data_IF_189073683511
#
_entry.id   IF_189073683511
#
_cell.length_a   1.000
_cell.length_b   1.000
_cell.length_c   1.000
_cell.angle_alpha   90.00
_cell.angle_beta   90.00
_cell.angle_gamma   90.00
#
_symmetry.space_group_name_H-M   'P 1'
#
loop_
_entity.id
_entity.type
_entity.pdbx_description
1 polymer ?
#
# COMPACT_ATOMS: atom_id res chain seq x y z
N UNK A 1 -2.76 -6.23 -28.13
CA UNK A 1 -3.34 -5.64 -26.96
C UNK A 1 -1.74 -6.13 -26.28
N UNK A 2 -1.73 -7.84 -25.75
CA UNK A 2 -0.39 -8.31 -25.22
C UNK A 2 0.99 -7.64 -25.10
N UNK A 3 1.49 -7.72 -26.72
CA UNK A 3 3.12 -7.13 -26.87
C UNK A 3 3.08 -6.04 -26.63
N UNK A 4 2.12 -4.95 -26.59
CA UNK A 4 2.17 -3.56 -26.52
C UNK A 4 2.46 -3.24 -25.11
N UNK A 5 1.89 -4.23 -24.07
CA UNK A 5 1.88 -3.91 -23.08
C UNK A 5 3.27 -4.61 -22.37
N UNK A 6 3.85 -5.82 -23.12
CA UNK A 6 4.96 -6.43 -23.01
C UNK A 6 6.36 -5.29 -22.96
N UNK A 7 6.16 -4.40 -24.22
CA UNK A 7 7.26 -3.59 -24.89
C UNK A 7 7.15 -2.46 -23.92
N UNK A 8 5.89 -1.81 -23.46
CA UNK A 8 5.64 -1.27 -22.82
C UNK A 8 6.35 -1.42 -21.13
N UNK A 9 6.62 -2.43 -20.64
CA UNK A 9 6.70 -3.12 -19.57
C UNK A 9 8.71 -3.18 -19.36
N UNK A 10 9.20 -3.62 -20.52
CA UNK A 10 10.52 -3.53 -21.22
C UNK A 10 11.26 -2.42 -20.79
N UNK A 11 10.19 -1.18 -21.90
CA UNK A 11 10.62 0.14 -21.67
C UNK A 11 10.93 0.79 -20.59
N UNK A 12 9.72 0.91 -19.73
CA UNK A 12 9.70 1.26 -18.30
C UNK A 12 11.08 0.93 -17.69
N UNK A 13 11.24 -0.56 -17.95
CA UNK A 13 12.48 -1.22 -16.81
C UNK A 13 13.78 -0.45 -17.13
N UNK A 14 13.88 -0.15 -18.73
CA UNK A 14 15.09 0.19 -19.23
C UNK A 14 15.29 1.48 -19.07
N UNK A 15 14.41 2.66 -18.91
CA UNK A 15 14.83 3.84 -18.76
C UNK A 15 14.85 4.09 -17.87
N UNK A 16 13.58 4.00 -16.94
CA UNK A 16 14.19 4.00 -15.41
C UNK A 16 15.16 3.72 -14.87
N UNK A 17 15.61 2.70 -15.41
CA UNK A 17 17.45 2.53 -14.50
C UNK A 17 18.73 3.12 -15.45
N UNK A 18 18.15 3.49 -16.04
CA UNK A 18 18.91 4.85 -17.05
C UNK A 18 19.26 5.98 -16.50
N UNK A 19 17.65 6.63 -16.23
CA UNK A 19 17.43 7.79 -15.41
C UNK A 19 17.90 7.67 -13.78
N UNK A 20 17.77 6.31 -13.11
CA UNK A 20 18.53 6.23 -11.61
C UNK A 20 19.79 6.22 -11.80
N UNK A 21 20.80 5.40 -12.99
CA UNK A 21 22.26 5.54 -12.53
C UNK A 21 22.55 6.83 -13.39
N UNK A 22 21.94 7.51 -14.25
CA UNK A 22 22.43 8.64 -14.43
C UNK A 22 21.98 9.93 -13.22
N UNK A 23 21.06 9.99 -12.72
CA UNK A 23 20.68 10.92 -11.08
C UNK A 23 21.90 10.58 -10.17
N UNK A 24 22.20 9.09 -9.96
CA UNK A 24 23.35 8.68 -8.93
C UNK A 24 24.88 9.51 -9.12
N UNK A 25 24.91 9.36 -10.38
CA UNK A 25 25.90 9.87 -10.72
C UNK A 25 26.53 10.75 -11.18
N UNK A 26 25.56 11.77 -11.26
CA UNK A 26 25.48 13.44 -11.33
C UNK A 26 25.67 14.03 -9.73
N UNK A 27 24.60 12.96 -8.39
CA UNK A 27 24.70 13.51 -7.77
C UNK A 27 26.24 13.13 -6.91
N UNK A 28 27.07 12.19 -6.94
CA UNK A 28 28.13 12.01 -6.50
C UNK A 28 28.76 12.90 -6.98
N UNK A 29 29.10 13.44 -8.41
CA UNK A 29 29.57 14.29 -8.92
C UNK A 29 29.77 15.92 -8.21
N UNK A 30 28.65 16.22 -8.34
CA UNK A 30 28.28 17.45 -7.71
C UNK A 30 28.51 17.55 -5.88
N UNK A 31 28.20 16.58 -5.14
CA UNK A 31 28.64 16.46 -3.98
C UNK A 31 29.68 16.49 -3.95
N UNK A 32 30.76 16.18 -4.63
CA UNK A 32 32.31 16.14 -5.26
C UNK A 32 32.49 17.43 -4.80
N UNK A 33 31.92 18.44 -6.23
CA UNK A 33 32.51 20.04 -6.45
C UNK A 33 31.90 20.86 -5.54
N UNK A 34 30.77 20.76 -4.50
CA UNK A 34 30.35 22.03 -4.00
C UNK A 34 31.07 21.83 -2.66
N UNK A 35 32.02 21.00 -2.26
CA UNK A 35 32.81 21.04 -0.65
C UNK A 35 32.03 21.05 0.59
N UNK A 36 30.53 21.31 0.48
CA UNK A 36 30.39 20.81 1.50
C UNK A 36 30.56 19.32 2.53
N UNK A 37 29.90 19.61 3.49
CA UNK A 37 30.48 18.26 4.50
C UNK A 37 29.84 16.65 3.33
N UNK A 38 30.05 15.91 3.05
CA UNK A 38 29.94 15.10 2.18
C UNK A 38 28.16 14.40 2.71
N UNK A 39 28.05 14.13 4.00
CA UNK A 39 26.85 13.89 4.43
C UNK A 39 26.07 14.98 4.96
N UNK A 40 25.47 16.37 4.12
CA UNK A 40 24.57 17.20 4.07
C UNK A 40 24.30 17.01 2.51
N UNK A 41 25.51 17.16 1.38
CA UNK A 41 24.64 16.94 0.04
C UNK A 41 24.45 15.30 0.16
N UNK A 42 24.74 14.38 0.28
CA UNK A 42 24.13 12.82 -0.04
C UNK A 42 22.97 12.69 1.06
N UNK A 43 22.39 13.45 1.98
CA UNK A 43 21.04 13.73 2.59
C UNK A 43 19.89 14.22 2.00
N UNK A 44 20.97 15.24 1.17
CA UNK A 44 19.45 16.33 -0.51
C UNK A 44 19.56 15.10 -1.04
N UNK A 45 20.51 14.81 -1.90
CA UNK A 45 20.35 13.89 -2.51
C UNK A 45 19.40 12.62 -2.46
N UNK A 46 19.63 11.95 -1.36
CA UNK A 46 18.80 10.57 -0.76
C UNK A 46 17.29 11.58 -0.66
N UNK A 47 16.87 12.41 -0.31
CA UNK A 47 15.62 12.84 -0.63
C UNK A 47 15.32 13.14 -1.37
N UNK A 48 15.98 13.77 -2.41
CA UNK A 48 15.46 14.32 -3.58
C UNK A 48 14.94 12.98 -4.65
N UNK A 49 15.95 11.98 -4.64
CA UNK A 49 15.96 10.48 -5.19
C UNK A 49 14.40 9.86 -4.46
N UNK A 50 14.47 9.71 -3.32
CA UNK A 50 13.40 9.44 -2.45
C UNK A 50 12.26 10.07 -3.29
N UNK A 51 12.02 11.47 -2.91
CA UNK A 51 10.93 12.63 -3.95
C UNK A 51 10.80 11.89 -5.49
N UNK A 52 11.97 11.68 -6.49
CA UNK A 52 11.83 11.11 -7.86
C UNK A 52 11.12 9.86 -7.80
N UNK A 53 11.79 8.97 -7.13
CA UNK A 53 10.88 7.38 -7.02
C UNK A 53 9.43 7.51 -6.94
N UNK A 54 8.86 8.70 -5.82
CA UNK A 54 7.46 8.37 -4.87
C UNK A 54 6.71 9.01 -6.48
N UNK A 55 7.38 10.10 -7.17
CA UNK A 55 6.59 10.37 -8.17
C UNK A 55 6.95 9.39 -9.42
N UNK A 56 7.35 8.39 -9.08
CA UNK A 56 7.47 8.02 -10.73
C UNK A 56 6.66 6.58 -10.12
N UNK A 57 6.66 5.62 -8.89
CA UNK A 57 6.14 4.74 -8.85
C UNK A 57 5.05 5.01 -7.71
N UNK A 58 4.49 5.68 -7.08
CA UNK A 58 3.74 5.64 -6.10
C UNK A 58 2.78 6.60 -6.28
N UNK A 59 2.84 7.98 -7.03
CA UNK A 59 1.63 8.87 -7.53
C UNK A 59 0.84 7.79 -8.66
N UNK A 60 1.80 7.28 -9.52
CA UNK A 60 1.16 6.52 -10.68
C UNK A 60 0.19 5.44 -10.26
N UNK A 61 0.51 4.50 -8.97
CA UNK A 61 0.00 3.20 -9.08
C UNK A 61 -1.08 4.20 -7.83
N UNK A 62 -0.88 4.84 -7.52
CA UNK A 62 -2.22 5.27 -6.61
C UNK A 62 -3.08 6.07 -7.20
N UNK A 63 -2.86 6.65 -8.69
CA UNK A 63 -3.83 7.43 -9.38
C UNK A 63 -4.71 6.22 -10.56
N UNK A 64 -3.77 4.89 -11.21
CA UNK A 64 -4.36 4.04 -11.10
C UNK A 64 -5.63 3.07 -10.28
N UNK A 65 -5.16 3.08 -8.58
CA UNK A 65 -5.93 2.21 -8.32
C UNK A 65 -7.52 3.43 -7.90
N UNK A 66 -7.52 4.83 -7.70
CA UNK A 66 -8.40 5.34 -7.61
C UNK A 66 -8.85 5.27 -8.95
N UNK A 67 -8.36 5.36 -10.30
CA UNK A 67 -9.20 5.27 -11.55
C UNK A 67 -10.20 4.18 -11.62
N UNK A 68 -9.11 2.82 -11.35
CA UNK A 68 -9.51 1.41 -11.14
C UNK A 68 -11.01 1.32 -10.11
N UNK A 69 -10.67 2.13 -9.03
CA UNK A 69 -12.17 1.91 -8.13
C UNK A 69 -13.44 2.35 -8.64
N UNK A 70 -13.19 4.08 -9.08
CA UNK A 70 -13.91 4.75 -9.78
C UNK A 70 -14.91 3.73 -11.28
N UNK A 71 -13.67 3.23 -11.80
CA UNK A 71 -14.27 2.67 -13.01
C UNK A 71 -15.33 1.51 -13.03
N UNK A 72 -14.81 0.89 -11.89
CA UNK A 72 -15.26 -0.30 -11.00
C UNK A 72 -17.01 -0.28 -10.42
N UNK A 73 -16.96 1.05 -9.81
CA UNK A 73 -18.10 1.64 -9.05
C UNK A 73 -19.04 2.00 -9.85
N UNK A 74 -18.73 3.12 -10.96
CA UNK A 74 -19.05 3.32 -11.94
C UNK A 74 -19.90 2.05 -12.93
N UNK A 75 -19.10 1.05 -13.25
CA UNK A 75 -19.63 0.20 -14.53
C UNK A 75 -20.49 -0.82 -13.19
N UNK A 76 -20.35 -0.59 -12.22
CA UNK A 76 -21.20 -2.03 -11.31
C UNK A 76 -22.70 -0.60 -11.49
N UNK A 77 -22.32 0.18 -11.09
CA UNK A 77 -24.27 0.84 -11.13
C UNK A 77 -24.60 0.92 -11.99
N UNK A 78 -23.94 0.97 -13.38
CA UNK A 78 -24.79 0.73 -14.73
C UNK A 78 -25.04 -0.51 -15.46
N UNK A 79 -24.63 -2.03 -14.24
CA UNK A 79 -25.01 -3.21 -14.89
C UNK A 79 -26.04 -3.45 -13.78
N UNK A 80 -25.85 -3.18 -12.46
CA UNK A 80 -26.67 -3.58 -11.44
C UNK A 80 -27.01 -2.34 -10.41
N UNK A 81 -27.48 -1.61 -10.23
CA UNK A 81 -27.35 -0.28 -9.75
C UNK A 81 -28.12 -1.01 -7.81
N UNK A 82 -28.45 -2.29 -7.74
CA UNK A 82 -28.20 -2.95 -6.00
C UNK A 82 -26.84 -3.18 -5.87
N UNK A 83 -26.07 -3.79 -6.56
CA UNK A 83 -24.83 -3.77 -6.51
C UNK A 83 -23.90 -2.97 -6.28
N UNK A 84 -24.05 -2.08 -7.43
CA UNK A 84 -22.77 -0.52 -6.97
C UNK A 84 -23.57 -0.38 -5.97
N UNK A 85 -24.78 -0.17 -5.33
CA UNK A 85 -25.02 0.29 -3.70
C UNK A 85 -24.38 -0.49 -2.49
N UNK A 86 -24.72 -1.66 -2.60
CA UNK A 86 -23.99 -2.43 -2.11
C UNK A 86 -22.39 -2.23 -1.42
N UNK A 87 -22.01 -2.35 -2.60
CA UNK A 87 -20.49 -2.08 -3.13
C UNK A 87 -20.01 -0.65 -2.19
N UNK A 88 -21.10 0.21 -2.20
CA UNK A 88 -20.72 2.52 -1.97
C UNK A 88 -20.98 1.50 -0.19
N UNK A 89 -21.79 0.78 0.07
CA UNK A 89 -22.40 1.47 1.60
C UNK A 89 -21.31 0.10 1.97
N UNK A 90 -20.61 -0.66 1.71
CA UNK A 90 -19.30 -1.29 1.83
C UNK A 90 -18.28 -0.79 1.94
N UNK A 91 -18.14 0.00 0.87
CA UNK A 91 -16.46 1.10 0.71
C UNK A 91 -16.17 1.62 2.24
N UNK A 92 -17.27 2.11 2.78
CA UNK A 92 -17.34 3.56 4.08
C UNK A 92 -16.79 2.33 5.31
N UNK A 93 -16.96 1.74 5.73
CA UNK A 93 -16.79 0.90 6.77
C UNK A 93 -15.58 -0.13 6.36
N UNK A 94 -15.40 -0.60 5.48
CA UNK A 94 -14.40 -1.18 5.01
C UNK A 94 -12.57 0.05 5.15
N UNK A 95 -13.25 0.85 4.40
CA UNK A 95 -12.20 1.84 4.40
C UNK A 95 -11.71 2.56 5.62
N UNK A 96 -12.83 2.87 6.99
CA UNK A 96 -12.65 3.43 7.83
C UNK A 96 -12.14 1.98 9.63
N UNK A 97 -12.26 0.80 8.89
CA UNK A 97 -11.68 -0.31 9.67
C UNK A 97 -10.46 -0.54 9.01
N UNK A 98 -9.87 -0.53 7.99
CA UNK A 98 -8.33 -0.40 7.78
C UNK A 98 -7.83 0.40 7.84
N UNK A 99 -8.50 1.65 7.85
CA UNK A 99 -7.50 3.10 8.06
C UNK A 99 -7.24 2.94 9.79
N UNK A 100 -7.87 2.44 10.62
CA UNK A 100 -8.25 2.20 12.64
C UNK A 100 -7.21 1.59 12.22
N UNK A 101 -6.70 0.00 11.44
CA UNK A 101 -5.92 -1.49 11.79
C UNK A 101 -4.39 -0.78 11.09
N UNK A 102 -4.75 -0.17 10.58
CA UNK A 102 -3.14 0.37 9.67
C UNK A 102 -2.81 1.46 10.74
N UNK A 103 -3.42 2.15 11.27
CA UNK A 103 -2.88 3.28 12.63
C UNK A 103 -2.39 2.44 13.93
N UNK A 104 -3.15 1.67 14.39
CA UNK A 104 -2.18 0.44 15.11
C UNK A 104 -1.54 -0.20 14.83
N UNK A 105 -1.46 -0.84 13.27
CA UNK A 105 -0.32 -1.45 13.18
C UNK A 105 0.77 -0.58 13.13
N UNK A 106 0.98 0.38 12.54
CA UNK A 106 1.72 1.58 12.79
C UNK A 106 2.59 1.71 14.49
N UNK A 107 1.92 1.93 15.23
CA UNK A 107 2.20 2.22 16.60
C UNK A 107 2.84 1.34 17.27
N UNK A 108 2.24 -0.38 16.89
CA UNK A 108 2.81 -1.18 17.39
C UNK A 108 4.14 -1.91 16.46
N UNK A 109 4.50 -1.39 15.08
CA UNK A 109 5.45 -1.46 14.62
C UNK A 109 6.86 -0.30 15.02
N UNK A 110 6.73 0.92 15.98
CA UNK A 110 7.19 1.72 16.66
C UNK A 110 7.86 1.21 17.70
N UNK A 111 6.52 0.37 18.76
CA UNK A 111 6.69 -0.46 19.95
C UNK A 111 7.38 -1.28 19.57
N UNK A 112 7.59 -2.28 18.50
CA UNK A 112 8.39 -3.22 18.20
C UNK A 112 10.16 -2.72 17.91
N UNK A 113 10.42 -1.93 17.67
CA UNK A 113 11.51 -0.76 16.75
C UNK A 113 12.24 -0.57 17.80
N UNK A 114 11.27 0.30 18.85
CA UNK A 114 11.98 0.99 19.98
C UNK A 114 12.74 -0.25 20.74
N UNK A 115 12.13 -1.51 20.62
CA UNK A 115 12.86 -2.72 20.69
C UNK A 115 13.87 -3.76 20.53
N UNK A 116 13.75 -3.73 19.39
CA UNK A 116 15.10 -4.09 18.47
C UNK A 116 16.22 -2.93 18.99
N UNK A 117 15.81 -1.67 19.10
CA UNK A 117 17.29 -0.58 18.54
C UNK A 117 18.13 -0.79 20.85
N UNK A 118 17.23 -1.27 21.57
CA UNK A 118 17.57 -1.58 23.10
C UNK A 118 17.95 -3.18 22.85
N UNK A 119 18.30 -4.06 21.76
CA UNK A 119 18.74 -5.23 22.00
C UNK A 119 20.19 -5.38 22.15
N UNK A 120 20.96 -4.42 21.63
CA UNK A 120 22.36 -4.83 21.21
C UNK A 120 22.87 -4.40 22.71
N UNK A 121 22.68 -3.48 22.86
CA UNK A 121 22.77 -3.24 24.82
C UNK A 121 22.64 -4.23 25.82
N UNK A 122 21.53 -4.60 25.72
CA UNK A 122 21.25 -5.94 27.11
C UNK A 122 21.52 -7.09 26.56
N UNK A 123 21.96 -7.36 25.23
CA UNK A 123 22.92 -8.87 24.76
C UNK A 123 24.61 -8.77 25.25
N UNK A 124 24.84 -8.06 25.68
CA UNK A 124 26.19 -6.97 26.07
C UNK A 124 25.93 -7.51 27.47
N UNK A 125 25.21 -7.73 28.58
CA UNK A 125 24.89 -8.10 29.62
C UNK A 125 24.53 -9.62 30.02
N UNK A 126 25.30 -9.92 31.41
CA UNK A 126 25.87 -11.22 32.23
C UNK A 126 24.55 -11.20 32.73
N UNK A 127 23.21 -11.26 32.01
CA UNK A 127 22.05 -11.22 33.23
C UNK A 127 21.12 -12.07 32.18
N UNK A 128 21.16 -13.54 32.37
CA UNK A 128 19.90 -14.51 31.19
C UNK A 128 18.66 -14.56 31.65
N UNK A 129 18.26 -13.98 32.98
CA UNK A 129 16.72 -13.68 33.16
C UNK A 129 16.35 -12.34 32.28
N UNK A 130 17.02 -11.27 32.08
CA UNK A 130 17.00 -10.04 31.59
C UNK A 130 16.59 -10.22 30.11
N UNK A 131 17.86 -11.26 29.55
CA UNK A 131 17.69 -11.54 28.28
C UNK A 131 16.74 -12.13 27.67
N UNK A 132 16.10 -13.38 28.80
CA UNK A 132 14.66 -13.95 28.31
C UNK A 132 13.50 -13.02 28.79
N UNK A 133 13.65 -12.23 29.53
CA UNK A 133 12.29 -11.17 29.22
C UNK A 133 12.30 -10.58 28.17
N UNK A 134 13.29 -9.86 27.61
CA UNK A 134 13.61 -8.79 26.39
C UNK A 134 12.67 -9.91 25.21
N UNK A 135 13.09 -11.02 25.22
CA UNK A 135 12.76 -12.17 24.03
C UNK A 135 11.30 -12.10 24.05
N UNK A 136 10.80 -12.49 25.42
CA UNK A 136 8.93 -12.13 25.84
C UNK A 136 8.15 -11.47 25.38
N UNK A 137 9.25 -10.07 25.54
CA UNK A 137 8.58 -8.81 25.01
C UNK A 137 8.35 -8.86 23.59
N UNK A 138 9.38 -8.96 22.93
CA UNK A 138 9.56 -9.05 21.52
C UNK A 138 8.08 -10.03 20.79
N UNK A 139 8.24 -11.22 21.58
CA UNK A 139 7.44 -12.07 21.21
C UNK A 139 5.62 -11.60 21.40
N UNK A 140 5.54 -10.97 22.10
CA UNK A 140 4.13 -10.16 22.61
C UNK A 140 4.23 -9.46 21.50
N UNK A 141 5.07 -8.37 21.08
CA UNK A 141 5.02 -7.09 20.39
C UNK A 141 4.32 -8.26 18.54
N UNK A 142 4.98 -9.12 18.44
CA UNK A 142 5.19 -9.52 17.17
C UNK A 142 3.61 -10.64 17.22
N UNK A 143 3.44 -11.18 18.23
CA UNK A 143 1.68 -12.28 18.04
C UNK A 143 0.75 -11.07 18.00
N UNK A 144 0.64 -9.34 18.63
CA UNK A 144 -0.16 -8.60 18.45
C UNK A 144 -0.07 -8.16 17.25
N UNK A 145 1.04 -8.18 16.45
CA UNK A 145 0.99 -7.59 15.40
C UNK A 145 0.41 -8.52 14.35
N UNK A 146 1.26 -9.71 14.39
CA UNK A 146 0.00 -10.77 13.88
C UNK A 146 -1.59 -10.80 14.27
N UNK A 147 -1.73 -10.93 15.11
CA UNK A 147 -3.75 -10.64 15.35
C UNK A 147 -3.71 -9.75 14.88
N UNK A 148 -3.40 -8.45 14.66
CA UNK A 148 -4.10 -7.42 13.93
C UNK A 148 -3.74 -7.69 12.85
N UNK A 149 -2.96 -8.20 12.02
CA UNK A 149 -2.95 -8.65 10.30
C UNK A 149 -3.96 -9.59 10.10
N UNK A 150 -4.17 -10.59 10.75
CA UNK A 150 -5.14 -11.57 10.87
C UNK A 150 -6.25 -11.02 10.72
N UNK A 151 -6.72 -10.36 11.74
CA UNK A 151 -8.16 -9.66 12.47
C UNK A 151 -8.56 -8.87 10.63
N UNK A 152 -7.78 -8.13 10.19
CA UNK A 152 -7.34 -6.93 8.70
C UNK A 152 -7.78 -7.83 7.67
N UNK A 153 -7.13 -9.48 7.52
CA UNK A 153 -7.32 -9.85 6.49
C UNK A 153 -8.57 -10.95 6.71
N UNK A 154 -9.22 -11.32 7.77
CA UNK A 154 -10.45 -12.11 7.79
C UNK A 154 -11.45 -11.17 7.98
N UNK A 155 -11.47 -9.50 7.94
CA UNK A 155 -12.68 -8.77 8.04
C UNK A 155 -12.89 -8.62 6.52
N UNK A 156 -11.88 -8.07 5.81
CA UNK A 156 -11.54 -8.42 4.23
C UNK A 156 -12.01 -9.48 4.02
N UNK A 157 -11.68 -10.70 4.07
CA UNK A 157 -12.62 -11.88 3.28
C UNK A 157 -14.21 -12.19 3.46
N UNK A 158 -14.16 -11.77 5.06
CA UNK A 158 -15.53 -11.94 5.06
C UNK A 158 -16.89 -10.81 4.14
N UNK A 159 -16.20 -9.38 3.97
CA UNK A 159 -16.37 -8.52 3.51
C UNK A 159 -16.69 -9.46 1.57
N UNK A 160 -15.81 -9.53 1.33
CA UNK A 160 -15.81 -10.10 -0.22
C UNK A 160 -16.72 -11.15 -0.63
N UNK A 161 -16.64 -12.28 0.72
CA UNK A 161 -17.79 -13.48 0.83
C UNK A 161 -19.35 -12.86 0.79
N UNK A 162 -19.27 -12.08 1.59
CA UNK A 162 -20.73 -11.28 1.53
C UNK A 162 -20.88 -10.45 0.12
N UNK A 163 -19.79 -9.65 -0.47
CA UNK A 163 -20.15 -8.99 -2.12
C UNK A 163 -20.69 -9.97 -2.75
N UNK A 164 -19.96 -11.25 -2.74
CA UNK A 164 -19.81 -11.68 -3.97
C UNK A 164 -20.79 -12.62 -3.92
N UNK A 165 -21.67 -12.93 -2.57
CA UNK A 165 -23.02 -13.38 -2.33
C UNK A 165 -24.50 -13.12 -2.32
N UNK A 166 -23.91 -11.44 -2.29
CA UNK A 166 -25.20 -10.88 -2.82
C UNK A 166 -25.20 -10.59 -4.28
N UNK A 167 -23.96 -10.93 -4.92
CA UNK A 167 -24.04 -10.50 -6.48
C UNK A 167 -24.31 -11.71 -7.26
N UNK A 168 -24.00 -12.88 -6.44
CA UNK A 168 -24.71 -14.44 -6.59
C UNK A 168 -25.90 -14.96 -6.44
N UNK A 169 -26.90 -13.88 -5.71
CA UNK A 169 -28.58 -13.74 -4.80
C UNK A 169 -29.35 -12.88 -6.40
N UNK A 170 -28.39 -11.70 -6.35
CA UNK A 170 -29.07 -10.79 -7.18
C UNK A 170 -29.10 -10.79 -8.71
N UNK A 171 -28.11 -12.14 -9.26
CA UNK A 171 -28.18 -12.69 -10.66
C UNK A 171 -29.38 -14.11 -10.27
N UNK A 172 -29.11 -14.88 -9.67
CA UNK A 172 -30.57 -16.02 -9.45
C UNK A 172 -31.69 -15.64 -9.75
N UNK A 173 -31.84 -13.90 -9.18
CA UNK A 173 -33.46 -13.64 -8.92
C UNK A 173 -33.75 -12.96 -10.38
N UNK A 174 -33.14 -12.77 -10.78
CA UNK A 174 -33.25 -12.41 -12.51
C UNK A 174 -33.63 -13.10 -13.18
N UNK A 175 -34.82 -13.45 -14.40
CA UNK A 175 -35.34 -14.31 -15.41
C UNK A 175 -33.79 -14.59 -16.57
N UNK A 176 -33.57 -13.58 -16.70
CA UNK A 176 -32.81 -13.99 -18.24
C UNK A 176 -31.58 -12.91 -17.98
N UNK A 177 -30.52 -13.03 -17.41
CA UNK A 177 -29.23 -12.15 -17.64
C UNK A 177 -28.39 -12.89 -18.62
N UNK A 178 -28.03 -12.45 -19.83
CA UNK A 178 -26.53 -12.82 -20.38
C UNK A 178 -25.49 -12.77 -19.52
N UNK A 179 -25.16 -14.35 -20.01
CA UNK A 179 -23.72 -14.36 -19.26
C UNK A 179 -22.20 -13.60 -19.59
N UNK A 180 -22.54 -12.23 -20.19
CA UNK A 180 -21.56 -11.83 -20.51
C UNK A 180 -21.53 -10.65 -19.18
N UNK A 181 -22.53 -11.10 -19.27
CA UNK A 181 -23.46 -9.57 -17.86
C UNK A 181 -22.94 -10.05 -16.71
N UNK A 182 -23.16 -11.12 -16.38
CA UNK A 182 -22.91 -11.77 -15.18
C UNK A 182 -21.39 -11.51 -15.36
N UNK A 183 -20.48 -12.30 -16.07
CA UNK A 183 -19.17 -12.44 -16.12
C UNK A 183 -18.56 -10.76 -15.64
N UNK A 184 -19.22 -10.03 -16.31
CA UNK A 184 -18.56 -8.62 -16.01
C UNK A 184 -19.02 -7.75 -14.92
N UNK A 185 -20.12 -8.20 -13.83
CA UNK A 185 -20.51 -8.14 -12.85
C UNK A 185 -19.41 -8.40 -11.99
N UNK A 186 -18.84 -10.02 -11.76
CA UNK A 186 -17.88 -10.67 -11.32
C UNK A 186 -16.28 -9.96 -11.60
N UNK A 187 -15.81 -9.80 -12.55
CA UNK A 187 -14.84 -9.05 -13.17
C UNK A 187 -14.77 -8.23 -12.68
N UNK A 188 -16.10 -6.74 -12.64
CA UNK A 188 -15.71 -5.74 -11.82
C UNK A 188 -15.89 -5.60 -10.14
N UNK A 189 -16.50 -6.71 -9.72
CA UNK A 189 -16.75 -6.75 -8.46
C UNK A 189 -15.03 -7.03 -7.76
N UNK A 190 -14.11 -7.81 -8.94
CA UNK A 190 -13.35 -8.34 -8.46
C UNK A 190 -11.91 -6.99 -8.04
N UNK A 191 -12.10 -6.49 -9.51
CA UNK A 191 -12.00 -4.58 -9.86
C UNK A 191 -11.71 -3.97 -8.50
N UNK A 192 -13.15 -3.78 -7.92
CA UNK A 192 -13.40 -3.10 -6.61
C UNK A 192 -12.64 -3.86 -5.59
N UNK A 193 -12.57 -4.52 -5.68
CA UNK A 193 -12.01 -5.71 -4.15
C UNK A 193 -10.63 -4.87 -4.28
N UNK A 194 -9.84 -5.35 -5.63
CA UNK A 194 -8.45 -5.60 -5.38
C UNK A 194 -7.99 -3.80 -5.74
N UNK A 195 -8.72 -2.71 -5.75
CA UNK A 195 -8.56 -1.69 -6.02
C UNK A 195 -8.60 -0.92 -4.62
N UNK A 196 -9.44 -1.35 -3.31
CA UNK A 196 -10.19 -0.99 -2.23
C UNK A 196 -8.91 -1.62 -1.27
N UNK A 197 -8.05 -2.64 -1.68
CA UNK A 197 -6.95 -2.81 -0.93
C UNK A 197 -5.79 -1.97 -1.33
N UNK A 198 -5.59 -1.63 -2.24
CA UNK A 198 -4.58 -0.47 -2.54
C UNK A 198 -5.16 1.07 -1.55
N UNK A 199 -6.35 1.39 -1.25
CA UNK A 199 -6.37 2.45 -0.55
C UNK A 199 -5.68 2.76 0.56
N UNK A 200 -5.62 2.23 1.65
CA UNK A 200 -4.14 2.25 3.04
C UNK A 200 -2.82 2.74 2.55
N UNK A 201 -2.26 1.69 1.03
CA UNK A 201 -1.19 2.68 0.44
C UNK A 201 -1.72 3.53 -0.09
N UNK A 202 -2.28 4.04 -1.14
CA UNK A 202 -2.28 5.51 -1.66
C UNK A 202 -2.37 6.84 -0.31
N UNK A 203 -3.13 6.11 0.82
CA UNK A 203 -3.17 7.26 1.94
C UNK A 203 -1.72 7.62 2.80
N UNK A 204 -1.03 6.64 2.76
CA UNK A 204 0.60 6.51 2.92
C UNK A 204 1.26 7.16 2.46
N UNK A 205 1.13 6.96 0.92
CA UNK A 205 1.31 7.81 -0.24
C UNK A 205 1.02 9.23 -0.18
N UNK A 206 0.01 9.20 0.22
CA UNK A 206 0.10 10.64 0.35
C UNK A 206 0.85 11.67 1.31
N UNK A 207 0.78 10.82 2.56
CA UNK A 207 1.30 11.29 4.01
C UNK A 207 2.61 11.57 3.71
N UNK A 208 3.47 10.79 3.02
CA UNK A 208 5.10 10.51 2.89
C UNK A 208 5.09 11.76 1.82
N UNK A 209 4.25 11.96 0.85
CA UNK A 209 4.71 12.79 -0.15
C UNK A 209 4.61 14.77 1.12
N UNK A 210 3.28 14.27 1.74
CA UNK A 210 3.60 15.83 2.66
C UNK A 210 4.38 15.79 3.68
N UNK A 211 5.14 14.82 4.35
CA UNK A 211 6.32 15.17 4.74
C UNK A 211 7.58 15.27 4.28
N UNK A 212 7.90 15.05 2.55
CA UNK A 212 9.22 15.00 1.69
C UNK A 212 8.85 16.27 1.82
N UNK A 213 7.43 17.20 1.20
CA UNK A 213 7.75 18.02 1.34
C UNK A 213 7.78 19.77 2.12
N UNK A 214 7.26 18.95 3.13
CA UNK A 214 7.62 19.54 4.52
C UNK A 214 9.21 19.67 5.27
N UNK A 215 9.97 18.90 4.50
CA UNK A 215 11.65 18.79 4.92
C UNK A 215 12.59 18.83 3.72
N UNK A 216 12.12 19.29 2.45
CA UNK A 216 12.58 19.78 1.66
C UNK A 216 12.76 21.97 1.86
N UNK A 217 11.35 21.96 2.06
CA UNK A 217 11.18 23.48 2.54
C UNK A 217 12.00 24.06 3.37
N UNK A 218 13.17 23.09 4.53
CA UNK A 218 13.41 23.60 5.84
C UNK A 218 15.65 23.35 5.04
#
# INVERSE_FOLDING_TARGET
MVGLEVSAKMMDTRVFTRIHTAFASDAVAEAHRRGHPPSLIAGRATLLREYVTFLERDVPAALLSIISLGVAIVTLFWLDPTIGAVCLLLLVPSTLINARLARVSQSLNEGLNDRLEKEVGLLQTDAPNRVRRHFQALAMWRIKLSDLEAKSYGFLELFVIALFGVALWRVALQDVVEAGTIYAIFAYIWRFVTSMDQVPQIVQQIAKLADINRRLKV
#
